data_IF_539383928594
#
_entry.id   IF_539383928594
#
_cell.length_a   1.000
_cell.length_b   1.000
_cell.length_c   1.000
_cell.angle_alpha   90.00
_cell.angle_beta   90.00
_cell.angle_gamma   90.00
#
_symmetry.space_group_name_H-M   'P 1'
#
loop_
_entity.id
_entity.type
_entity.pdbx_description
1 polymer ?
#
# COMPACT_ATOMS: atom_id res chain seq x y z
N UNK A 1 -9.86 -12.61 -12.86
CA UNK A 1 -9.87 -12.51 -11.73
C UNK A 1 -10.77 -12.34 -10.46
N UNK A 2 -11.44 -11.86 -10.35
CA UNK A 2 -13.11 -12.25 -9.28
C UNK A 2 -12.76 -13.64 -9.27
N UNK A 3 -13.49 -14.09 -11.09
CA UNK A 3 -14.02 -15.50 -11.04
C UNK A 3 -12.71 -16.56 -10.24
N UNK A 4 -11.39 -16.41 -11.01
CA UNK A 4 -10.27 -17.15 -9.84
C UNK A 4 -10.90 -16.95 -8.37
N UNK A 5 -10.66 -16.05 -8.10
CA UNK A 5 -10.93 -16.02 -6.55
C UNK A 5 -12.26 -16.64 -5.88
N UNK A 6 -13.46 -15.87 -7.07
CA UNK A 6 -14.27 -17.23 -6.14
C UNK A 6 -14.25 -18.86 -6.46
N UNK A 7 -13.91 -18.95 -7.41
CA UNK A 7 -13.52 -20.16 -7.78
C UNK A 7 -12.57 -21.19 -6.90
N UNK A 8 -11.65 -20.57 -6.05
CA UNK A 8 -10.64 -20.94 -5.00
C UNK A 8 -10.85 -20.82 -3.88
N UNK A 9 -12.15 -19.54 -3.70
CA UNK A 9 -12.08 -19.28 -2.60
C UNK A 9 -12.66 -20.21 -0.97
N UNK A 10 -11.38 -20.30 -0.02
CA UNK A 10 -11.50 -20.99 0.89
C UNK A 10 -10.96 -20.79 2.22
N UNK A 11 -11.21 -21.46 3.30
CA UNK A 11 -10.39 -20.62 5.26
C UNK A 11 -9.37 -21.62 4.97
N UNK A 12 -8.40 -20.82 5.26
CA UNK A 12 -6.50 -21.20 5.14
C UNK A 12 -6.40 -21.33 6.79
N UNK A 13 -6.15 -22.73 7.30
CA UNK A 13 -5.53 -22.59 9.01
C UNK A 13 -4.36 -21.62 9.19
N UNK A 14 -4.62 -21.38 10.51
CA UNK A 14 -3.12 -20.33 10.67
C UNK A 14 -1.79 -20.98 10.40
N UNK A 15 -1.82 -22.16 10.55
CA UNK A 15 -0.50 -22.99 10.05
C UNK A 15 -0.20 -22.88 8.65
N UNK A 16 -0.57 -23.07 8.33
CA UNK A 16 -0.93 -22.53 6.81
C UNK A 16 -0.48 -20.96 6.40
N UNK A 17 -1.23 -20.55 6.50
CA UNK A 17 -0.53 -19.17 6.48
C UNK A 17 0.38 -18.17 6.81
N UNK A 18 1.03 -19.02 7.74
CA UNK A 18 2.02 -18.73 8.34
C UNK A 18 3.10 -18.99 7.54
N UNK A 19 2.75 -19.91 6.15
CA UNK A 19 4.17 -20.77 5.38
C UNK A 19 3.75 -19.99 4.23
N UNK A 20 2.98 -18.99 3.89
CA UNK A 20 2.35 -18.47 2.50
C UNK A 20 4.04 -17.07 2.18
N UNK A 21 4.37 -17.37 0.93
CA UNK A 21 4.80 -16.42 0.09
C UNK A 21 4.60 -14.80 0.14
N UNK A 22 3.95 -14.84 -0.08
CA UNK A 22 3.13 -13.25 0.18
C UNK A 22 3.25 -12.47 1.53
N UNK A 23 3.77 -13.29 2.49
CA UNK A 23 3.77 -12.41 3.96
C UNK A 23 5.30 -11.77 3.66
N UNK A 24 6.01 -12.71 2.85
CA UNK A 24 7.33 -11.50 2.55
C UNK A 24 7.19 -10.30 2.30
N UNK A 25 6.25 -9.56 1.17
CA UNK A 25 5.97 -8.67 0.75
C UNK A 25 5.74 -7.63 2.22
N UNK A 26 4.93 -8.01 3.19
CA UNK A 26 4.15 -6.85 3.88
C UNK A 26 4.56 -6.97 5.07
N UNK A 27 4.65 -8.27 5.64
CA UNK A 27 5.00 -8.58 7.21
C UNK A 27 6.22 -8.85 7.53
N UNK A 28 7.24 -9.52 6.63
CA UNK A 28 8.64 -9.63 6.87
C UNK A 28 9.46 -8.71 6.47
N UNK A 29 9.09 -8.05 5.45
CA UNK A 29 9.67 -6.22 5.35
C UNK A 29 9.68 -5.32 7.19
N UNK A 30 8.80 -5.58 7.41
CA UNK A 30 8.70 -5.10 8.71
C UNK A 30 9.39 -5.48 9.42
N UNK A 31 9.84 -6.82 10.14
CA UNK A 31 10.17 -7.69 10.99
C UNK A 31 11.48 -8.18 11.01
N UNK A 32 11.51 -8.58 9.29
CA UNK A 32 13.03 -9.42 9.00
C UNK A 32 13.81 -8.33 8.48
N UNK A 33 13.94 -6.79 9.19
CA UNK A 33 15.32 -6.49 8.72
C UNK A 33 15.26 -4.97 7.67
N UNK A 34 14.21 -5.38 7.12
CA UNK A 34 14.00 -4.12 5.63
C UNK A 34 13.85 -2.89 6.91
N UNK A 35 12.48 -2.83 7.04
CA UNK A 35 12.27 -1.65 8.09
C UNK A 35 13.57 -0.79 8.70
N UNK A 36 14.29 -1.75 9.39
CA UNK A 36 15.84 -1.58 9.99
C UNK A 36 16.66 -0.85 9.20
N UNK A 37 17.35 -1.51 7.99
CA UNK A 37 17.78 -1.58 7.00
C UNK A 37 17.82 0.19 6.50
N UNK A 38 16.47 0.50 6.00
CA UNK A 38 15.78 1.56 5.84
C UNK A 38 15.59 3.16 5.91
N UNK A 39 15.52 3.08 7.65
CA UNK A 39 15.22 3.96 8.62
C UNK A 39 15.93 4.05 9.36
N UNK A 40 16.43 2.68 10.17
CA UNK A 40 16.70 3.13 11.50
C UNK A 40 18.12 3.94 11.58
N UNK A 41 18.06 4.38 13.05
CA UNK A 41 19.58 5.80 12.85
C UNK A 41 19.80 6.47 10.98
N UNK A 42 18.80 6.31 10.88
CA UNK A 42 19.05 7.48 9.42
C UNK A 42 18.13 8.72 9.29
N UNK A 43 19.22 9.35 8.82
CA UNK A 43 18.67 10.99 8.47
C UNK A 43 17.70 10.73 6.88
N UNK A 44 16.78 11.21 7.08
CA UNK A 44 15.98 11.27 5.92
C UNK A 44 16.21 12.98 4.97
N UNK A 45 16.84 12.80 3.72
CA UNK A 45 16.90 13.56 3.18
C UNK A 45 15.20 14.39 2.51
N UNK A 46 15.32 15.42 3.11
CA UNK A 46 13.68 16.14 2.29
C UNK A 46 14.18 17.67 1.72
N UNK A 47 13.43 18.55 1.15
CA UNK A 47 13.38 19.55 0.50
C UNK A 47 14.18 20.44 1.40
N UNK A 48 15.24 20.88 0.99
CA UNK A 48 15.85 22.43 2.10
C UNK A 48 15.77 21.45 3.30
N UNK A 49 15.85 20.35 3.77
CA UNK A 49 16.42 20.31 5.27
C UNK A 49 16.74 18.62 5.27
N UNK A 50 16.84 18.49 6.37
CA UNK A 50 17.29 16.97 6.78
C UNK A 50 16.38 16.20 8.18
N UNK A 51 15.77 15.35 8.40
CA UNK A 51 15.23 15.08 9.76
C UNK A 51 16.01 13.47 9.93
N UNK A 52 15.92 13.16 11.42
CA UNK A 52 16.20 11.98 11.74
C UNK A 52 14.87 11.27 11.27
N UNK A 53 14.73 9.84 11.54
CA UNK A 53 13.57 9.16 11.04
C UNK A 53 12.83 9.11 11.98
N UNK A 54 13.30 8.73 13.07
CA UNK A 54 12.62 8.06 14.61
C UNK A 54 11.77 10.01 14.94
N UNK A 55 12.42 11.13 14.45
CA UNK A 55 11.66 12.40 14.94
C UNK A 55 10.73 12.38 13.89
N UNK A 56 11.09 12.23 12.16
CA UNK A 56 9.62 12.34 11.20
C UNK A 56 8.23 11.26 11.79
N UNK A 57 8.46 9.93 12.11
CA UNK A 57 7.94 9.02 12.17
C UNK A 57 6.78 9.24 13.53
N UNK A 58 7.24 10.20 14.58
CA UNK A 58 6.66 10.68 15.65
C UNK A 58 5.60 11.37 15.13
N UNK A 59 5.58 11.75 13.93
CA UNK A 59 4.91 13.61 13.59
C UNK A 59 3.64 13.47 13.11
N UNK A 60 2.43 13.50 13.75
CA UNK A 60 0.96 13.61 12.84
C UNK A 60 1.04 14.58 11.47
N UNK A 61 0.17 14.18 10.76
CA UNK A 61 0.31 14.46 9.52
C UNK A 61 -0.59 15.57 8.65
N UNK A 62 -0.22 16.34 8.18
CA UNK A 62 -1.23 17.06 7.04
C UNK A 62 -1.11 16.80 5.37
N UNK A 63 -1.59 16.52 5.04
CA UNK A 63 -1.60 16.32 3.95
C UNK A 63 -2.61 16.60 2.89
N UNK A 64 -2.45 17.56 1.77
CA UNK A 64 -3.42 18.32 0.76
C UNK A 64 -4.61 19.03 1.72
N UNK A 65 -4.15 19.83 2.83
CA UNK A 65 -5.64 20.05 3.91
C UNK A 65 -6.04 18.86 4.59
N UNK A 66 -5.85 17.75 4.34
CA UNK A 66 -6.34 17.00 5.18
C UNK A 66 -5.73 16.36 6.00
N UNK A 67 -6.02 15.76 7.50
CA UNK A 67 -5.48 15.82 8.69
C UNK A 67 -5.67 14.09 8.52
N UNK A 68 -4.38 13.48 8.95
CA UNK A 68 -4.05 12.10 9.24
C UNK A 68 -4.28 11.50 10.71
N UNK A 69 -5.19 10.46 10.74
CA UNK A 69 -5.06 10.25 12.60
C UNK A 69 -3.59 9.97 13.01
N UNK A 70 -3.22 8.71 11.88
CA UNK A 70 -1.60 8.29 12.51
C UNK A 70 -0.22 8.78 12.62
N UNK A 71 0.13 8.84 12.85
CA UNK A 71 2.03 8.81 12.55
C UNK A 71 2.62 7.62 12.19
N UNK A 72 3.49 7.40 11.19
CA UNK A 72 3.84 7.01 10.79
C UNK A 72 4.79 5.42 11.83
N UNK A 73 5.23 5.58 13.30
CA UNK A 73 5.27 4.59 13.99
C UNK A 73 4.36 4.14 14.59
N UNK A 74 3.16 4.61 14.09
CA UNK A 74 1.48 4.08 14.85
C UNK A 74 1.13 2.90 13.47
N UNK A 75 1.64 3.36 12.69
CA UNK A 75 1.25 2.79 11.12
C UNK A 75 2.02 1.59 11.30
N UNK A 76 3.51 1.35 11.64
CA UNK A 76 4.08 0.34 11.58
C UNK A 76 4.09 -0.66 12.34
N UNK A 77 3.06 0.08 13.92
CA UNK A 77 2.67 -0.93 15.30
C UNK A 77 1.77 -1.80 14.55
N UNK A 78 0.78 -1.10 13.98
CA UNK A 78 -0.58 -1.47 13.56
C UNK A 78 -0.29 -2.34 12.81
N UNK A 79 0.58 -2.00 11.54
CA UNK A 79 0.72 -3.01 10.19
C UNK A 79 1.36 -4.16 10.87
N UNK A 80 2.65 -4.12 11.93
CA UNK A 80 3.22 -5.66 12.38
C UNK A 80 2.05 -6.13 13.25
N UNK A 81 1.43 -6.05 13.82
CA UNK A 81 0.45 -6.75 14.65
C UNK A 81 -1.35 -7.10 13.72
N UNK A 82 -1.88 -6.72 13.13
CA UNK A 82 -2.35 -7.13 11.74
C UNK A 82 -2.56 -7.84 10.70
N UNK A 83 -0.69 -7.64 10.30
CA UNK A 83 -0.54 -8.26 9.00
C UNK A 83 0.24 -9.38 9.86
N UNK A 84 0.32 -9.51 10.88
CA UNK A 84 1.14 -11.09 11.34
C UNK A 84 0.37 -12.39 11.00
N UNK A 85 0.76 -13.04 10.29
CA UNK A 85 0.48 -14.74 9.85
C UNK A 85 0.11 -15.17 10.89
N UNK A 86 0.66 -15.10 11.80
CA UNK A 86 0.22 -16.18 13.35
C UNK A 86 -1.12 -16.06 13.72
N UNK A 87 -1.72 -14.55 13.30
CA UNK A 87 -2.88 -13.89 13.98
C UNK A 87 -4.03 -14.29 12.92
N UNK A 88 -4.29 -15.50 13.39
CA UNK A 88 -5.91 -15.92 12.91
C UNK A 88 -6.07 -17.63 12.37
N UNK A 89 -7.55 -18.07 12.55
CA UNK A 89 -7.34 -19.30 12.39
C UNK A 89 -8.79 -19.02 10.86
N UNK A 90 -9.12 -20.72 10.13
CA UNK A 90 -10.02 -19.52 8.97
C UNK A 90 -10.17 -18.22 7.91
N UNK A 91 -8.95 -17.71 7.94
CA UNK A 91 -8.44 -16.71 7.13
C UNK A 91 -9.26 -16.81 5.83
N UNK A 92 -10.15 -16.28 5.61
CA UNK A 92 -10.62 -16.48 3.87
C UNK A 92 -9.15 -16.50 2.68
N UNK A 93 -8.87 -17.51 1.83
CA UNK A 93 -7.90 -17.45 1.21
C UNK A 93 -8.12 -17.67 -0.86
N UNK A 94 -7.27 -17.39 -1.45
CA UNK A 94 -7.65 -17.70 -2.78
C UNK A 94 -6.57 -18.12 -3.46
N UNK A 95 -6.04 -18.66 -4.62
CA UNK A 95 -5.37 -18.89 -5.55
C UNK A 95 -4.95 -17.70 -6.02
N UNK A 96 -3.97 -17.13 -5.85
CA UNK A 96 -3.41 -15.62 -6.19
C UNK A 96 -1.80 -15.48 -6.76
N UNK A 97 -1.85 -14.22 -7.30
CA UNK A 97 -0.52 -14.47 -7.70
C UNK A 97 0.35 -13.61 -6.55
N UNK A 98 0.13 -12.80 -5.88
CA UNK A 98 0.59 -12.57 -4.71
C UNK A 98 1.70 -11.02 -5.55
N UNK A 99 1.68 -11.26 -6.71
CA UNK A 99 2.60 -10.12 -7.19
C UNK A 99 2.04 -9.46 -8.77
N UNK A 100 1.22 -9.24 -8.38
CA UNK A 100 0.21 -8.70 -9.69
C UNK A 100 -0.16 -6.93 -9.87
N UNK A 101 1.19 -6.62 -10.26
CA UNK A 101 1.49 -5.15 -10.84
C UNK A 101 1.78 -5.11 -12.48
N UNK A 102 1.81 -3.65 -12.58
CA UNK A 102 2.19 -3.35 -14.34
C UNK A 102 3.24 -3.81 -15.08
N UNK A 103 4.05 -4.42 -13.72
CA UNK A 103 5.46 -5.21 -14.44
C UNK A 103 5.07 -6.47 -14.92
N UNK A 104 4.09 -7.28 -14.83
CA UNK A 104 4.02 -8.83 -14.23
C UNK A 104 2.51 -9.26 -15.14
N UNK A 105 2.59 -8.16 -16.38
CA UNK A 105 1.17 -8.16 -17.03
C UNK A 105 1.41 -7.83 -18.28
N UNK A 106 1.26 -8.84 -19.48
CA UNK A 106 1.34 -8.60 -21.27
C UNK A 106 -0.21 -8.46 -21.45
N UNK A 107 -0.03 -7.36 -22.55
CA UNK A 107 -1.50 -7.38 -23.10
C UNK A 107 -1.06 -8.13 -24.45
N UNK A 108 -2.42 -9.07 -24.86
CA UNK A 108 -2.87 -9.99 -25.88
C UNK A 108 -3.37 -9.02 -26.83
N UNK A 109 -2.67 -8.52 -27.73
CA UNK A 109 -3.55 -7.34 -28.27
C UNK A 109 -4.79 -7.95 -29.37
N UNK A 110 -4.68 -9.13 -30.14
CA UNK A 110 -4.99 -10.09 -30.26
C UNK A 110 -6.81 -10.44 -30.09
N UNK A 111 -6.07 -11.05 -28.77
CA UNK A 111 -7.80 -11.39 -28.26
C UNK A 111 -7.87 -10.29 -27.07
N UNK A 112 -7.43 -9.38 -26.65
CA UNK A 112 -7.66 -8.16 -25.97
C UNK A 112 -7.58 -8.97 -24.55
N UNK A 113 -6.49 -9.61 -24.56
CA UNK A 113 -6.74 -10.18 -22.71
C UNK A 113 -5.58 -9.46 -22.18
N UNK A 114 -5.77 -9.80 -20.79
CA UNK A 114 -4.29 -9.45 -20.02
C UNK A 114 -4.03 -10.53 -19.12
N UNK A 115 -2.55 -10.87 -19.22
CA UNK A 115 -1.84 -12.11 -18.87
C UNK A 115 -0.81 -12.01 -18.24
N UNK A 116 -1.29 -12.50 -17.07
CA UNK A 116 -0.32 -12.19 -15.95
C UNK A 116 1.10 -12.81 -15.57
N UNK A 117 1.97 -12.51 -15.51
CA UNK A 117 3.62 -13.57 -15.62
C UNK A 117 3.90 -13.23 -14.29
N UNK A 118 5.20 -14.43 -13.69
CA UNK A 118 6.09 -14.33 -13.12
C UNK A 118 5.38 -13.78 -11.58
N UNK A 119 4.38 -15.39 -11.33
CA UNK A 119 4.32 -15.19 -10.00
C UNK A 119 4.91 -15.59 -9.18
N UNK A 120 6.20 -14.76 -8.81
CA UNK A 120 6.95 -14.81 -7.57
C UNK A 120 6.54 -15.61 -6.02
N UNK A 121 5.09 -14.87 -5.83
CA UNK A 121 4.65 -14.80 -4.96
C UNK A 121 3.29 -15.47 -4.87
N UNK A 122 3.17 -16.61 -5.45
CA UNK A 122 1.82 -17.11 -6.00
C UNK A 122 1.14 -18.30 -5.32
N UNK A 123 0.19 -18.60 -4.83
CA UNK A 123 0.21 -19.56 -3.23
C UNK A 123 -1.69 -19.21 -3.56
N UNK A 124 -1.74 -19.86 -2.19
CA UNK A 124 -2.51 -19.75 -1.50
C UNK A 124 -2.58 -18.85 -0.31
N UNK A 125 -3.43 -17.29 -0.39
CA UNK A 125 -3.39 -16.21 0.58
C UNK A 125 -4.58 -15.45 0.67
N UNK A 126 -4.66 -14.73 1.68
CA UNK A 126 -5.46 -13.86 1.47
C UNK A 126 -5.74 -12.72 0.06
N UNK A 127 -7.29 -12.40 0.05
CA UNK A 127 -6.99 -11.67 -1.50
C UNK A 127 -7.02 -10.23 -1.29
N UNK A 128 -7.17 -10.15 -0.09
CA UNK A 128 -6.94 -8.88 0.63
C UNK A 128 -5.57 -8.24 0.05
N UNK A 129 -4.36 -8.99 -0.04
CA UNK A 129 -2.49 -8.90 0.48
C UNK A 129 -2.49 -9.66 -1.12
N UNK A 130 -3.59 -10.02 -1.95
CA UNK A 130 -3.04 -10.23 -4.13
C UNK A 130 -3.57 -8.95 -4.17
N UNK A 131 -4.71 -8.04 -3.47
CA UNK A 131 -5.07 -6.95 -4.33
C UNK A 131 -4.20 -5.84 -4.01
N UNK A 132 -3.52 -6.09 -2.93
CA UNK A 132 -2.81 -4.89 -2.44
C UNK A 132 -1.86 -4.34 -3.57
N UNK A 133 -0.86 -4.86 -4.00
CA UNK A 133 0.16 -4.74 -5.38
C UNK A 133 -0.84 -3.88 -6.19
N UNK A 134 -1.70 -4.54 -6.91
CA UNK A 134 -2.75 -4.11 -8.12
C UNK A 134 -3.37 -2.28 -7.38
N UNK A 135 -3.58 -2.33 -6.45
CA UNK A 135 -4.29 -1.24 -5.95
C UNK A 135 -3.60 -0.29 -5.87
N UNK A 136 -2.27 -0.33 -5.78
CA UNK A 136 -1.20 0.36 -5.61
C UNK A 136 -0.19 0.65 -6.48
N UNK A 137 0.49 -0.56 -7.03
CA UNK A 137 1.47 -0.14 -8.22
C UNK A 137 0.70 0.41 -9.25
N UNK A 138 -0.36 -0.28 -10.08
CA UNK A 138 -1.17 0.11 -10.79
C UNK A 138 -1.45 1.48 -10.80
N UNK A 139 -1.34 2.42 -9.99
CA UNK A 139 -1.99 3.17 -9.92
C UNK A 139 -1.45 4.58 -9.31
N UNK A 140 -0.32 4.26 -8.13
CA UNK A 140 0.03 5.66 -7.63
C UNK A 140 1.77 5.09 -7.67
N UNK A 141 2.56 4.11 -7.90
CA UNK A 141 3.77 3.98 -7.93
C UNK A 141 4.63 5.04 -8.92
N UNK A 142 4.25 5.76 -9.95
CA UNK A 142 4.66 5.83 -10.67
C UNK A 142 6.27 6.84 -10.54
N UNK A 143 5.57 7.40 -9.22
CA UNK A 143 6.98 8.43 -8.63
C UNK A 143 8.11 7.30 -8.27
N UNK A 144 7.93 5.72 -7.91
CA UNK A 144 9.12 5.31 -7.52
C UNK A 144 9.97 4.64 -8.91
N UNK A 145 9.17 4.74 -9.87
CA UNK A 145 10.08 4.01 -11.28
C UNK A 145 10.14 5.01 -11.72
N UNK A 146 10.05 6.38 -12.01
CA UNK A 146 10.63 7.63 -12.43
C UNK A 146 10.25 8.58 -11.57
N UNK A 147 11.53 8.29 -10.72
CA UNK A 147 11.58 9.68 -9.54
C UNK A 147 12.10 10.90 -10.11
N UNK A 148 13.16 10.95 -11.06
CA UNK A 148 13.63 11.95 -11.94
C UNK A 148 12.62 12.74 -12.20
N UNK A 149 12.19 12.14 -13.49
CA UNK A 149 10.85 12.56 -14.32
C UNK A 149 9.65 13.25 -13.49
N UNK A 150 9.59 12.29 -12.38
CA UNK A 150 8.34 13.08 -11.33
C UNK A 150 8.97 14.27 -10.47
N UNK A 151 9.47 14.21 -10.22
CA UNK A 151 11.04 15.11 -9.54
C UNK A 151 10.94 17.04 -10.23
N UNK A 152 10.86 16.61 -11.79
CA UNK A 152 11.03 17.94 -12.74
C UNK A 152 9.53 18.14 -12.66
N UNK A 153 8.97 17.78 -12.79
CA UNK A 153 7.40 18.54 -12.47
C UNK A 153 6.14 18.61 -11.57
N UNK A 154 6.71 17.72 -10.27
CA UNK A 154 6.14 17.89 -9.00
C UNK A 154 6.12 19.20 -8.15
N UNK A 155 5.41 20.02 -7.81
CA UNK A 155 5.22 21.13 -6.89
C UNK A 155 4.80 20.74 -5.32
N UNK A 156 5.82 20.34 -4.43
CA UNK A 156 5.70 19.96 -3.41
C UNK A 156 6.49 21.13 -2.40
N UNK A 157 5.49 21.55 -1.91
CA UNK A 157 6.25 21.95 -0.28
C UNK A 157 5.68 21.40 1.13
N UNK A 158 5.94 22.13 2.06
CA UNK A 158 6.08 21.49 3.25
C UNK A 158 6.94 22.40 4.32
N UNK A 159 6.26 22.25 5.63
CA UNK A 159 6.41 22.76 7.08
C UNK A 159 6.34 21.84 8.08
N UNK A 160 6.97 22.11 9.05
CA UNK A 160 6.68 22.13 10.67
C UNK A 160 5.67 22.63 10.69
N UNK A 161 4.19 22.65 11.59
CA UNK A 161 3.23 23.31 12.38
C UNK A 161 2.76 22.76 13.51
N UNK A 162 2.61 23.41 14.56
CA UNK A 162 2.15 22.98 16.00
C UNK A 162 2.87 21.21 16.14
N UNK A 163 3.95 21.14 15.73
CA UNK A 163 4.47 19.53 15.75
C UNK A 163 4.01 18.58 14.43
N UNK A 164 2.97 19.13 13.79
CA UNK A 164 2.73 18.85 12.40
C UNK A 164 3.72 18.65 11.36
N UNK A 165 3.78 17.20 10.58
CA UNK A 165 4.62 17.69 9.42
C UNK A 165 3.26 18.19 8.27
N UNK A 166 3.15 19.31 8.30
CA UNK A 166 2.12 19.99 6.80
C UNK A 166 2.78 19.59 5.47
N UNK A 167 2.10 19.07 4.60
CA UNK A 167 2.23 18.79 3.10
C UNK A 167 1.59 18.94 2.14
N UNK A 168 1.83 19.89 0.88
CA UNK A 168 1.53 20.37 -0.20
C UNK A 168 1.66 20.08 -1.36
N UNK A 169 1.02 18.81 -2.62
CA UNK A 169 1.52 18.74 -3.93
C UNK A 169 0.85 18.17 -4.28
N UNK A 170 0.95 18.28 -5.62
CA UNK A 170 0.01 18.45 -6.78
C UNK A 170 -0.01 17.21 -7.77
N UNK A 171 0.92 15.90 -7.15
CA UNK A 171 0.84 14.92 -7.53
C UNK A 171 -0.42 14.03 -7.68
N UNK A 172 -0.42 13.35 -8.79
CA UNK A 172 -2.24 12.98 -8.78
C UNK A 172 -2.03 11.41 -10.07
N UNK A 173 -2.67 10.73 -9.86
CA UNK A 173 -2.78 9.21 -10.46
C UNK A 173 -3.19 9.87 -12.08
N UNK A 174 -3.10 9.50 -13.26
CA UNK A 174 -3.62 9.96 -14.58
C UNK A 174 -5.04 9.39 -14.42
N UNK A 175 -5.97 10.03 -15.27
CA UNK A 175 -7.47 9.42 -15.51
C UNK A 175 -7.55 8.05 -15.79
N UNK A 176 -6.19 7.19 -16.64
CA UNK A 176 -6.58 6.24 -16.56
C UNK A 176 -5.97 5.20 -15.60
N UNK A 177 -5.12 5.47 -14.65
CA UNK A 177 -4.59 5.02 -13.57
C UNK A 177 -5.81 4.97 -12.39
N UNK A 178 -6.70 5.84 -12.38
CA UNK A 178 -7.45 5.78 -11.76
C UNK A 178 -8.61 5.07 -12.04
N UNK A 179 -9.18 5.17 -13.27
CA UNK A 179 -9.76 4.23 -13.92
C UNK A 179 -9.15 2.50 -13.55
N UNK A 180 -8.57 2.26 -13.89
CA UNK A 180 -8.02 0.97 -13.27
C UNK A 180 -8.27 0.75 -11.98
N UNK A 181 -7.84 2.03 -11.05
CA UNK A 181 -8.61 1.45 -9.25
C UNK A 181 -9.98 1.32 -9.37
N UNK A 182 -10.55 2.16 -10.01
CA UNK A 182 -12.14 1.47 -9.75
C UNK A 182 -12.56 0.85 -10.57
N UNK A 183 -12.26 0.00 -11.36
CA UNK A 183 -12.00 -1.09 -11.99
C UNK A 183 -12.16 -2.19 -11.27
N UNK A 184 -11.09 -2.52 -10.13
CA UNK A 184 -10.32 -3.30 -9.91
C UNK A 184 -11.35 -3.19 -8.25
N UNK A 185 -12.01 -1.72 -7.86
CA UNK A 185 -12.34 -1.77 -6.87
C UNK A 185 -14.20 -2.23 -7.20
N UNK A 186 -14.68 -1.83 -8.34
CA UNK A 186 -15.85 -2.25 -8.09
C UNK A 186 -16.19 -3.50 -9.14
N UNK A 187 -15.37 -3.89 -9.61
CA UNK A 187 -15.36 -5.29 -10.19
C UNK A 187 -14.53 -6.38 -9.76
N UNK A 188 -13.85 -6.76 -8.50
CA UNK A 188 -12.98 -7.26 -7.55
C UNK A 188 -13.48 -7.19 -6.06
N UNK A 189 -12.79 -6.38 -5.79
CA UNK A 189 -13.11 -5.79 -4.32
C UNK A 189 -14.43 -5.73 -3.53
N UNK A 190 -15.38 -5.12 -4.27
CA UNK A 190 -16.84 -4.63 -3.64
C UNK A 190 -17.34 -5.99 -3.90
N UNK A 191 -17.56 -7.25 -5.33
CA UNK A 191 -17.88 -8.35 -5.21
C UNK A 191 -17.67 -9.44 -4.03
N UNK A 192 -16.00 -9.13 -4.07
CA UNK A 192 -15.75 -10.09 -2.89
C UNK A 192 -15.67 -10.40 -1.57
N UNK A 193 -15.74 -8.60 -1.34
CA UNK A 193 -16.22 -7.88 0.08
C UNK A 193 -17.96 -8.89 0.88
N UNK A 194 -18.51 -8.96 -0.29
CA UNK A 194 -20.38 -8.94 -0.59
C UNK A 194 -20.48 -10.72 -0.03
N UNK A 195 -19.47 -11.31 -0.93
CA UNK A 195 -19.50 -12.81 -0.95
C UNK A 195 -19.20 -13.12 0.43
N UNK A 196 -18.06 -12.54 1.13
CA UNK A 196 -16.91 -12.99 2.50
C UNK A 196 -18.37 -12.30 3.47
N UNK A 197 -18.87 -11.51 3.04
CA UNK A 197 -20.24 -10.87 4.31
C UNK A 197 -21.37 -12.04 4.21
N UNK A 198 -21.87 -12.38 3.04
CA UNK A 198 -22.85 -13.79 3.06
C UNK A 198 -22.61 -14.64 3.47
N UNK A 199 -21.17 -15.26 3.70
CA UNK A 199 -20.75 -16.47 4.63
C UNK A 199 -20.05 -16.14 5.83
N UNK A 200 -20.30 -15.06 6.36
CA UNK A 200 -20.09 -14.54 7.48
C UNK A 200 -18.23 -14.79 7.84
N UNK A 201 -17.74 -14.55 6.72
CA UNK A 201 -16.16 -14.77 6.38
C UNK A 201 -15.51 -12.97 6.65
N UNK A 202 -16.33 -11.97 6.50
CA UNK A 202 -15.89 -10.83 6.33
C UNK A 202 -15.10 -10.19 7.70
N UNK A 203 -13.99 -9.87 8.39
CA UNK A 203 -12.86 -9.34 8.51
C UNK A 203 -14.01 -8.27 9.56
N UNK A 204 -14.26 -7.37 10.78
CA UNK A 204 -14.90 -6.48 10.70
C UNK A 204 -13.51 -5.20 10.39
N UNK A 205 -12.35 -5.45 10.47
CA UNK A 205 -11.52 -4.82 10.04
C UNK A 205 -10.47 -5.23 8.81
N UNK A 206 -11.29 -5.56 7.72
CA UNK A 206 -10.68 -5.79 6.66
C UNK A 206 -9.99 -4.41 6.08
N UNK A 207 -10.68 -3.41 6.40
CA UNK A 207 -10.09 -2.15 5.81
C UNK A 207 -9.11 -1.84 5.89
N UNK A 208 -9.18 -1.71 7.46
CA UNK A 208 -7.75 -1.51 8.35
C UNK A 208 -6.42 -2.38 7.47
N UNK A 209 -7.19 -3.58 7.35
CA UNK A 209 -5.89 -4.59 7.06
C UNK A 209 -5.03 -4.43 5.65
N UNK A 210 -6.32 -3.86 4.40
CA UNK A 210 -6.20 -3.70 3.58
C UNK A 210 -5.38 -2.28 3.63
N UNK A 211 -5.29 -1.24 3.66
CA UNK A 211 -4.36 -0.18 4.04
C UNK A 211 -3.02 -0.11 4.77
N UNK A 212 -3.69 -1.38 5.72
CA UNK A 212 -2.26 -0.94 6.59
C UNK A 212 -0.86 -1.88 5.27
N UNK A 213 -1.71 -3.07 4.43
CA UNK A 213 -1.28 -3.61 3.97
C UNK A 213 -0.46 -2.64 2.44
N UNK A 214 -1.62 -1.67 1.93
CA UNK A 214 -1.43 -0.84 1.03
C UNK A 214 0.21 0.56 1.53
N UNK A 215 0.02 0.57 2.95
CA UNK A 215 1.34 1.55 3.47
C UNK A 215 2.15 0.89 3.26
N UNK A 216 2.51 -0.48 3.54
CA UNK A 216 3.92 -1.03 3.00
C UNK A 216 4.60 -0.95 1.61
N UNK A 217 3.18 -0.74 0.73
CA UNK A 217 3.75 -0.60 -0.73
C UNK A 217 4.98 0.53 -1.06
N UNK A 218 4.70 1.95 -0.79
CA UNK A 218 5.47 2.71 -0.71
C UNK A 218 6.77 2.90 -0.35
N UNK A 219 6.37 2.39 1.62
CA UNK A 219 7.24 2.49 2.89
C UNK A 219 8.38 0.88 2.25
N UNK A 220 8.09 0.13 1.83
CA UNK A 220 9.17 -0.93 2.54
C UNK A 220 9.51 -1.76 0.13
N UNK A 221 9.17 -0.84 -0.35
CA UNK A 221 9.54 -1.83 -1.51
C UNK A 221 10.46 -1.12 -1.75
N UNK A 222 10.74 -0.03 -1.60
CA UNK A 222 11.93 0.66 -1.99
C UNK A 222 12.91 1.50 -1.18
N UNK A 223 14.06 1.74 -0.77
CA UNK A 223 14.13 2.55 0.50
C UNK A 223 14.50 4.31 -0.01
N UNK A 224 13.15 4.90 0.67
CA UNK A 224 13.01 6.33 0.47
C UNK A 224 14.16 7.13 1.03
N UNK A 225 14.86 6.53 2.25
CA UNK A 225 16.52 6.96 2.82
C UNK A 225 17.37 7.20 1.53
N UNK A 226 17.26 6.60 0.69
CA UNK A 226 18.55 6.37 -0.83
C UNK A 226 18.31 7.91 -1.68
N UNK A 227 19.20 8.58 -1.07
CA UNK A 227 19.91 9.49 -1.49
C UNK A 227 19.75 9.96 -2.76
N UNK A 228 20.50 8.50 -3.35
CA UNK A 228 21.26 7.92 -5.28
C UNK A 228 19.89 7.67 -5.47
N UNK A 229 18.93 7.40 -5.46
CA UNK A 229 17.77 6.62 -6.29
C UNK A 229 16.95 7.92 -6.05
N UNK A 230 16.09 8.48 -5.17
CA UNK A 230 14.97 9.38 -4.70
C UNK A 230 15.61 10.74 -4.06
N UNK A 231 15.20 11.74 -5.67
CA UNK A 231 15.34 13.14 -4.91
C UNK A 231 14.34 13.74 -3.79
N UNK A 232 14.72 14.43 -2.61
CA UNK A 232 14.23 14.80 -1.83
C UNK A 232 12.79 14.82 -1.66
N UNK A 233 12.40 15.19 -2.78
CA UNK A 233 10.56 15.53 -3.28
C UNK A 233 10.18 14.37 -3.38
N UNK A 234 10.66 13.36 -3.56
CA UNK A 234 10.35 12.10 -3.90
C UNK A 234 9.75 11.25 -2.65
N UNK A 235 11.16 11.48 -2.00
CA UNK A 235 11.56 10.93 -0.26
C UNK A 235 10.07 11.43 0.37
N UNK A 236 10.37 12.77 0.21
CA UNK A 236 8.63 13.81 0.79
C UNK A 236 7.54 12.91 0.53
N UNK A 237 7.44 13.23 -0.68
CA UNK A 237 5.69 12.77 -1.29
C UNK A 237 5.68 10.81 -1.55
N UNK A 238 6.90 9.99 -1.09
CA UNK A 238 6.75 8.81 -0.80
C UNK A 238 6.64 8.74 0.67
N UNK A 239 6.89 9.44 1.56
CA UNK A 239 6.22 9.15 2.99
C UNK A 239 4.93 9.83 3.08
N UNK A 240 4.46 10.77 2.43
CA UNK A 240 3.29 11.60 2.30
C UNK A 240 2.14 10.20 2.11
N UNK A 241 2.36 9.72 0.53
CA UNK A 241 1.48 8.59 0.14
C UNK A 241 1.61 7.02 0.95
N UNK A 242 2.53 6.86 2.06
CA UNK A 242 2.57 6.15 2.49
C UNK A 242 1.72 6.53 3.82
N UNK A 243 1.71 7.49 4.32
CA UNK A 243 0.57 7.88 5.20
C UNK A 243 -0.96 7.71 4.93
N UNK A 244 -1.00 8.60 3.43
CA UNK A 244 -2.49 8.51 3.10
C UNK A 244 -3.10 7.05 2.77
N UNK A 245 -2.04 5.88 2.37
CA UNK A 245 -2.30 4.64 2.27
C UNK A 245 -2.43 3.88 3.44
N UNK A 246 -2.50 4.41 4.53
CA UNK A 246 -2.45 3.77 5.60
C UNK A 246 -3.16 4.23 6.28
N UNK A 247 -3.27 5.26 7.00
CA UNK A 247 -4.04 5.83 7.48
C UNK A 247 -5.34 6.85 7.49
N UNK A 248 -6.19 6.89 8.18
CA UNK A 248 -7.51 7.11 7.79
C UNK A 248 -7.07 8.79 8.17
N UNK A 249 -8.10 9.82 7.19
CA UNK A 249 -8.42 10.92 7.22
C UNK A 249 -9.74 11.73 8.00
N UNK A 250 -9.06 12.36 8.99
CA UNK A 250 -10.16 13.07 10.34
C UNK A 250 -11.34 14.16 9.35
N UNK A 251 -12.12 14.33 10.22
CA UNK A 251 -12.74 15.46 9.28
C UNK A 251 -14.51 15.13 8.13
N UNK A 252 -14.90 15.73 7.59
CA UNK A 252 -15.60 15.69 6.89
C UNK A 252 -15.91 14.63 5.50
N UNK A 253 -14.20 15.06 5.20
CA UNK A 253 -13.77 15.07 3.96
C UNK A 253 -12.92 13.63 3.72
N UNK A 254 -13.26 12.51 3.31
CA UNK A 254 -12.62 11.43 3.23
C UNK A 254 -11.23 11.54 2.40
N UNK A 255 -10.11 10.97 2.43
CA UNK A 255 -9.01 10.80 0.75
C UNK A 255 -9.61 10.01 0.33
N UNK A 256 -8.87 10.14 -1.29
CA UNK A 256 -9.30 10.00 -2.27
C UNK A 256 -9.40 8.42 -1.71
N UNK A 257 -8.16 7.62 -1.30
CA UNK A 257 -8.92 6.36 -1.23
C UNK A 257 -9.70 5.76 -0.50
N UNK A 258 -9.77 6.33 0.61
CA UNK A 258 -11.05 6.23 1.70
C UNK A 258 -12.54 6.26 0.85
N UNK A 259 -12.76 7.32 0.15
CA UNK A 259 -14.10 7.44 -0.78
C UNK A 259 -14.00 6.28 -1.78
N UNK A 260 -12.55 5.83 -2.23
CA UNK A 260 -12.79 4.57 -3.31
C UNK A 260 -13.31 3.49 -2.20
N UNK A 261 -12.94 3.15 -1.48
CA UNK A 261 -13.13 2.06 -0.63
C UNK A 261 -14.87 1.77 0.09
N UNK A 262 -15.08 2.85 0.24
CA UNK A 262 -16.75 2.97 0.69
C UNK A 262 -16.82 2.85 2.09
#
# INVERSE_FOLDING_TARGET
MLEIYFNTLQPLSGKEHKSVPVHQLFFHRLTGGRLREFYENTEILLPGNTLQFEQLAEMKWRINGLEYQDTINELIHRAIALLNPEIGSNIPSIIGHGDAHNGNVFVDEYKGELIYFDPAFAGRHSPFLDLTKPLFHNVFAMWMYFPKEIAAELSINWEIKDGKMVVEHDFKPSPIRVSFLRSKIERVLKPLLADLQSKNWLNPCWREYLKLALFCCPFLTMNLSDRVKFPPEITLLGLAISVEMGSRSLGDVDSFLDEQLG
#
